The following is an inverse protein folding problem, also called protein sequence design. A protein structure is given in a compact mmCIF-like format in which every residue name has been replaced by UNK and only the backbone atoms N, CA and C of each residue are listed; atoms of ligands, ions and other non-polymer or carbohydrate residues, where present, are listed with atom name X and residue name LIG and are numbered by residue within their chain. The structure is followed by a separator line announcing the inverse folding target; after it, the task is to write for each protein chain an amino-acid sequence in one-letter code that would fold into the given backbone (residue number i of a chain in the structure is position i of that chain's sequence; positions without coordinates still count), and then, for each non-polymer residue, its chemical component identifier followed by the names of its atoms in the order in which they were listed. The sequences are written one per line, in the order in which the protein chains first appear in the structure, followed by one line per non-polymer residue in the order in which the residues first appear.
data_IF_176415014391
#
_entry.id   IF_176415014391
#
_cell.length_a   1.000
_cell.length_b   1.000
_cell.length_c   1.000
_cell.angle_alpha   90.00
_cell.angle_beta   90.00
_cell.angle_gamma   90.00
#
_symmetry.space_group_name_H-M   'P 1'
#
loop_
_entity.id
_entity.type
_entity.pdbx_description
1 polymer ?
#
# COMPACT_ATOMS: atom_id res chain seq x y z
N UNK A 1 -7.97 3.38 -39.13
CA UNK A 1 -8.47 2.89 -37.58
C UNK A 1 -8.18 3.70 -36.27
N UNK A 2 -9.20 4.27 -35.75
CA UNK A 2 -8.36 4.68 -34.53
C UNK A 2 -8.29 3.84 -33.33
N UNK A 3 -6.47 4.20 -32.74
CA UNK A 3 -6.25 3.54 -31.74
C UNK A 3 -6.86 4.21 -30.60
N UNK A 4 -8.35 2.88 -29.95
CA UNK A 4 -8.97 3.28 -28.91
C UNK A 4 -8.40 2.34 -27.94
N UNK A 5 -7.11 2.26 -27.74
CA UNK A 5 -6.28 1.71 -26.27
C UNK A 5 -6.18 2.81 -25.74
N UNK A 6 -6.59 2.79 -24.51
CA UNK A 6 -6.18 3.86 -23.48
C UNK A 6 -7.45 5.37 -24.00
N UNK A 7 -8.18 5.44 -23.93
CA UNK A 7 -9.51 6.06 -24.37
C UNK A 7 -9.85 6.34 -22.89
N UNK A 8 -10.37 5.08 -22.39
CA UNK A 8 -11.02 5.28 -20.99
C UNK A 8 -10.71 6.36 -19.58
N UNK A 9 -11.21 7.30 -19.54
CA UNK A 9 -10.62 8.14 -18.28
C UNK A 9 -10.58 7.06 -16.68
N UNK A 10 -9.11 7.28 -16.28
CA UNK A 10 -8.50 6.24 -14.95
C UNK A 10 -8.46 7.42 -13.72
N UNK A 11 -9.42 8.48 -13.85
CA UNK A 11 -9.29 9.19 -12.20
C UNK A 11 -9.85 8.34 -11.30
N UNK A 12 -10.51 7.19 -11.12
CA UNK A 12 -10.90 6.39 -10.22
C UNK A 12 -10.81 4.71 -10.43
N UNK A 13 -10.71 4.44 -9.47
CA UNK A 13 -10.49 2.99 -9.77
C UNK A 13 -9.01 2.47 -9.34
N UNK A 14 -9.07 1.24 -8.99
CA UNK A 14 -7.28 0.64 -9.13
C UNK A 14 -6.47 1.07 -10.00
N UNK A 15 -6.66 1.33 -11.44
CA UNK A 15 -5.54 2.07 -11.92
C UNK A 15 -5.13 3.33 -11.87
N UNK A 16 -6.07 3.75 -10.86
CA UNK A 16 -5.95 5.44 -11.07
C UNK A 16 -4.71 5.48 -9.77
N UNK A 17 -4.56 4.91 -8.94
CA UNK A 17 -3.36 5.10 -8.41
C UNK A 17 -2.41 3.54 -8.18
N UNK A 18 -1.14 3.85 -7.95
CA UNK A 18 0.05 3.21 -7.84
C UNK A 18 0.89 3.04 -6.49
N UNK A 19 1.46 2.34 -6.23
CA UNK A 19 2.75 2.29 -5.40
C UNK A 19 3.72 3.14 -5.60
N UNK A 20 4.22 4.59 -4.01
CA UNK A 20 5.40 5.02 -4.79
C UNK A 20 6.48 4.63 -5.11
N UNK A 21 6.89 3.42 -4.87
CA UNK A 21 8.05 2.62 -5.06
C UNK A 21 7.79 1.80 -6.12
N UNK A 22 6.73 0.88 -6.10
CA UNK A 22 7.42 -0.29 -6.74
C UNK A 22 6.13 0.00 -8.00
N UNK A 23 5.29 1.00 -8.26
CA UNK A 23 4.85 1.43 -9.39
C UNK A 23 3.63 0.33 -9.76
N UNK A 24 3.30 -0.77 -8.80
CA UNK A 24 1.86 -1.80 -8.93
C UNK A 24 0.91 -0.86 -8.22
N UNK A 25 -0.55 -1.20 -9.01
CA UNK A 25 -1.56 -1.17 -8.52
C UNK A 25 -2.10 -2.55 -7.67
N UNK A 26 -1.44 -3.26 -7.47
CA UNK A 26 -1.58 -4.17 -6.79
C UNK A 26 -1.54 -4.14 -5.10
N UNK A 27 -2.40 -4.98 -3.97
CA UNK A 27 -2.36 -4.93 -2.61
C UNK A 27 -1.38 -3.42 -1.81
N UNK A 28 -2.09 -2.47 -2.85
CA UNK A 28 -1.85 -0.71 -2.42
C UNK A 28 -2.01 -0.68 -1.01
N UNK A 29 -1.51 -0.15 0.02
CA UNK A 29 -1.95 0.11 2.13
C UNK A 29 -2.36 1.48 1.34
N UNK A 30 -3.66 1.71 1.82
CA UNK A 30 -4.20 3.06 1.47
C UNK A 30 -4.49 3.81 2.96
N UNK A 31 -4.21 2.93 3.73
CA UNK A 31 -4.43 4.02 5.45
C UNK A 31 -3.44 4.57 5.59
N UNK A 32 -4.06 6.36 6.11
CA UNK A 32 -3.05 7.14 6.55
C UNK A 32 -2.45 7.45 4.84
N UNK A 33 -2.87 7.47 4.05
CA UNK A 33 -2.74 8.07 2.76
C UNK A 33 -0.80 7.68 2.41
N UNK A 34 -0.55 6.61 2.78
CA UNK A 34 1.07 6.42 2.87
C UNK A 34 1.56 5.44 1.21
N UNK A 35 0.20 5.30 0.33
CA UNK A 35 -0.03 5.13 -0.54
C UNK A 35 1.63 3.96 -1.44
N UNK A 36 1.55 2.43 -0.57
CA UNK A 36 2.77 1.94 -0.79
C UNK A 36 2.23 0.55 -0.74
N UNK A 37 2.77 -0.57 -1.50
CA UNK A 37 2.55 -1.87 -1.96
C UNK A 37 2.71 -2.63 -0.56
N UNK A 38 2.01 -3.55 -0.09
CA UNK A 38 2.11 -4.42 1.06
C UNK A 38 3.48 -5.28 1.11
N UNK A 39 4.48 -5.31 -0.26
CA UNK A 39 5.76 -5.82 -0.39
C UNK A 39 6.58 -4.82 0.29
N UNK A 40 7.01 -3.17 -0.31
CA UNK A 40 7.20 -2.39 -0.07
C UNK A 40 7.00 -1.91 1.20
N UNK A 41 5.78 -1.76 2.27
CA UNK A 41 5.39 -1.42 2.88
C UNK A 41 6.30 -2.05 4.41
N UNK A 42 6.35 -3.88 4.08
CA UNK A 42 7.35 -4.38 4.94
C UNK A 42 8.82 -4.20 5.14
N UNK A 43 9.40 -3.71 4.19
CA UNK A 43 10.63 -3.43 3.90
C UNK A 43 11.02 -2.36 4.24
N UNK A 44 10.14 -1.54 4.63
CA UNK A 44 10.12 0.47 4.89
C UNK A 44 9.11 0.72 6.30
N UNK A 45 8.98 -0.66 6.92
CA UNK A 45 7.88 -0.68 7.92
C UNK A 45 8.89 0.41 9.14
N UNK A 46 10.11 -0.12 9.57
CA UNK A 46 11.05 -0.21 10.87
C UNK A 46 11.14 1.30 10.55
N UNK A 47 11.55 2.29 8.81
CA UNK A 47 11.96 3.58 8.67
C UNK A 47 11.02 4.64 9.17
N UNK A 48 9.80 4.25 8.29
CA UNK A 48 8.23 4.81 8.74
C UNK A 48 8.29 5.21 10.17
N UNK A 49 8.74 3.90 11.35
CA UNK A 49 8.44 4.03 12.67
C UNK A 49 7.45 3.29 13.19
N UNK A 50 7.21 2.11 11.91
CA UNK A 50 5.66 1.47 12.33
C UNK A 50 6.33 0.15 13.08
N UNK A 51 6.31 0.26 14.62
CA UNK A 51 6.52 -1.46 15.43
C UNK A 51 5.34 -2.19 15.52
N UNK A 52 6.05 -3.38 15.11
CA UNK A 52 5.02 -4.90 15.18
C UNK A 52 4.95 -5.43 16.73
N UNK A 53 4.07 -4.84 17.56
CA UNK A 53 3.72 -5.11 19.26
C UNK A 53 3.03 -6.12 19.10
N UNK A 54 3.59 -7.19 19.60
CA UNK A 54 2.90 -8.54 19.83
C UNK A 54 2.08 -8.96 21.21
N UNK A 55 0.75 -8.65 21.29
CA UNK A 55 -0.16 -9.03 22.17
C UNK A 55 0.53 -10.98 22.95
N UNK A 56 0.84 -10.69 23.56
CA UNK A 56 1.32 -12.25 24.36
C UNK A 56 -0.58 -12.74 24.34
N UNK A 57 -0.81 -13.45 23.10
CA UNK A 57 -2.11 -14.30 23.05
C UNK A 57 -3.26 -14.09 21.91
N UNK A 58 -2.72 -13.82 20.90
CA UNK A 58 -3.10 -13.83 19.15
C UNK A 58 -2.10 -14.54 18.35
N UNK A 59 -2.25 -15.65 17.85
CA UNK A 59 -1.36 -15.54 16.86
C UNK A 59 -2.32 -15.10 15.67
N UNK A 60 -2.39 -14.00 15.56
CA UNK A 60 -3.32 -13.22 14.52
C UNK A 60 -3.56 -11.74 13.52
N UNK A 61 -2.23 -11.34 13.05
CA UNK A 61 -1.73 -9.87 12.30
C UNK A 61 -1.87 -9.02 13.34
N UNK A 62 -0.04 -9.20 13.65
CA UNK A 62 -0.14 -8.37 14.88
C UNK A 62 0.26 -6.94 14.03
N UNK A 63 -0.76 -5.56 14.20
CA UNK A 63 -1.04 -4.46 13.79
C UNK A 63 0.77 -3.95 14.08
N UNK A 64 1.18 -3.33 12.87
CA UNK A 64 2.29 -2.13 13.01
C UNK A 64 1.84 -0.87 13.26
N UNK A 65 2.20 -0.47 14.56
CA UNK A 65 1.54 0.30 14.86
C UNK A 65 2.35 1.60 14.84
N UNK A 66 2.30 2.95 14.04
CA UNK A 66 2.30 4.32 13.98
C UNK A 66 3.60 4.50 15.26
N UNK A 67 4.40 4.75 15.51
CA UNK A 67 5.13 5.58 16.66
C UNK A 67 5.11 6.95 16.39
N UNK A 68 3.85 7.61 16.77
CA UNK A 68 3.72 8.92 16.41
C UNK A 68 2.99 9.61 15.33
#
# INVERSE_FOLDING_TARGET
MANLTYTHPRNYGKDSRHCRVCKTTRGLIRKYHLNMCRRCFRERANDIGFIKVRRRGRQGSAGVFKRG
#
